data_IF_873381858588
#
_entry.id   IF_873381858588
#
_cell.length_a   1.000
_cell.length_b   1.000
_cell.length_c   1.000
_cell.angle_alpha   90.00
_cell.angle_beta   90.00
_cell.angle_gamma   90.00
#
_symmetry.space_group_name_H-M   'P 1'
#
loop_
_entity.id
_entity.type
_entity.pdbx_description
1 polymer ?
#
# COMPACT_ATOMS: atom_id res chain seq x y z
N UNK A 1 7.22 3.48 32.02
CA UNK A 1 6.82 3.67 30.70
C UNK A 1 6.65 4.85 30.08
N UNK A 2 7.88 4.96 29.25
CA UNK A 2 7.99 5.55 28.17
C UNK A 2 7.16 6.44 27.50
N UNK A 3 6.53 7.74 27.97
CA UNK A 3 5.45 8.37 27.33
C UNK A 3 5.60 8.09 25.48
N UNK A 4 5.35 7.39 24.58
CA UNK A 4 5.44 7.69 23.17
C UNK A 4 5.49 9.14 22.28
N UNK A 5 6.72 9.11 22.02
CA UNK A 5 7.06 10.13 21.09
C UNK A 5 5.75 10.28 20.22
N UNK A 6 5.02 11.61 20.76
CA UNK A 6 3.84 12.37 19.62
C UNK A 6 3.01 11.62 18.74
N UNK A 7 1.83 12.07 18.90
CA UNK A 7 0.23 11.57 18.39
C UNK A 7 0.48 11.22 16.96
N UNK A 8 1.87 11.07 16.10
CA UNK A 8 1.83 10.72 14.82
C UNK A 8 3.12 10.19 14.44
N UNK A 9 2.98 9.23 14.39
CA UNK A 9 3.87 8.05 13.81
C UNK A 9 3.99 8.57 12.07
N UNK A 10 4.87 9.40 11.71
CA UNK A 10 4.85 9.63 10.10
C UNK A 10 6.19 9.33 9.36
N UNK A 11 6.83 7.99 9.91
CA UNK A 11 8.08 7.53 9.97
C UNK A 11 7.49 7.17 8.31
N UNK A 12 6.47 6.36 8.37
CA UNK A 12 5.66 5.44 6.58
C UNK A 12 5.77 6.32 6.13
N UNK A 13 5.18 7.49 5.99
CA UNK A 13 5.01 8.47 5.39
C UNK A 13 6.26 9.51 4.78
N UNK A 14 6.95 8.89 5.57
CA UNK A 14 8.43 9.93 4.77
C UNK A 14 9.50 8.70 4.47
N UNK A 15 9.11 7.18 4.13
CA UNK A 15 9.74 6.91 3.43
C UNK A 15 9.34 7.20 2.02
N UNK A 16 10.25 7.21 0.74
CA UNK A 16 10.54 7.16 -0.36
C UNK A 16 9.71 6.56 -1.69
N UNK A 17 9.86 5.29 -1.15
CA UNK A 17 8.72 4.31 -1.52
C UNK A 17 7.00 4.79 -1.69
N UNK A 18 6.53 5.22 -0.60
CA UNK A 18 5.15 5.97 -0.40
C UNK A 18 5.18 6.92 -1.43
N UNK A 19 6.69 7.99 -1.35
CA UNK A 19 6.19 8.72 -2.41
C UNK A 19 6.15 8.72 -3.42
N UNK A 20 6.98 7.85 -4.14
CA UNK A 20 6.85 7.09 -5.23
C UNK A 20 5.45 6.38 -5.87
N UNK A 21 4.97 5.63 -4.74
CA UNK A 21 4.05 4.91 -5.00
C UNK A 21 3.23 6.03 -5.12
N UNK A 22 2.33 7.34 -4.28
CA UNK A 22 1.80 8.42 -4.94
C UNK A 22 1.84 8.80 -6.22
N UNK A 23 3.14 9.15 -6.24
CA UNK A 23 3.55 9.78 -7.53
C UNK A 23 2.63 8.54 -8.66
N UNK A 24 3.32 7.72 -8.94
CA UNK A 24 2.12 6.27 -9.75
C UNK A 24 1.41 6.41 -9.91
N UNK A 25 0.53 6.52 -9.14
CA UNK A 25 -1.09 6.43 -8.26
C UNK A 25 -1.46 8.11 -9.09
N UNK A 26 -1.22 9.05 -8.94
CA UNK A 26 -1.82 10.24 -9.40
C UNK A 26 -1.09 10.38 -10.51
N UNK A 27 -0.55 10.23 -11.67
CA UNK A 27 0.06 10.76 -12.45
C UNK A 27 -0.58 9.70 -13.98
N UNK A 28 -0.86 8.24 -12.95
CA UNK A 28 -1.86 7.95 -14.01
C UNK A 28 -2.95 7.75 -14.02
N UNK A 29 -3.61 8.22 -12.79
CA UNK A 29 -5.32 8.39 -13.33
C UNK A 29 -5.69 10.33 -13.85
N UNK A 30 -4.75 10.68 -13.89
CA UNK A 30 -4.26 12.01 -14.76
C UNK A 30 -4.33 11.41 -16.41
N UNK A 31 -3.23 10.37 -16.90
CA UNK A 31 -3.52 9.76 -17.57
C UNK A 31 -4.65 9.43 -18.08
N UNK A 32 -5.61 8.25 -17.12
CA UNK A 32 -6.77 7.43 -18.00
C UNK A 32 -7.54 9.02 -17.94
N UNK A 33 -7.55 10.10 -17.46
CA UNK A 33 -8.49 11.12 -18.06
C UNK A 33 -8.27 11.52 -18.77
N UNK A 34 -7.47 11.56 -19.50
CA UNK A 34 -6.90 12.34 -20.98
C UNK A 34 -6.52 11.63 -22.09
N UNK A 35 -6.80 9.66 -21.79
CA UNK A 35 -6.71 8.77 -22.99
C UNK A 35 -7.87 7.98 -22.14
N UNK A 36 -9.33 7.64 -22.04
CA UNK A 36 -10.30 6.69 -21.82
C UNK A 36 -9.79 5.58 -22.55
N UNK A 37 -9.14 5.18 -23.50
CA UNK A 37 -9.10 3.88 -24.32
C UNK A 37 -7.71 2.87 -24.01
N UNK A 38 -7.65 2.63 -22.81
CA UNK A 38 -7.11 1.89 -21.96
C UNK A 38 -6.42 0.22 -22.18
N UNK A 39 -5.29 0.20 -22.58
CA UNK A 39 -5.37 -1.38 -22.86
C UNK A 39 -5.27 -1.91 -20.84
N UNK A 40 -5.23 -3.66 -21.10
CA UNK A 40 -5.10 -4.17 -19.56
C UNK A 40 -4.26 -3.57 -18.45
N UNK A 41 -3.45 -3.03 -18.73
CA UNK A 41 -2.25 -2.61 -18.22
C UNK A 41 -2.99 -1.40 -17.28
N UNK A 42 -3.40 -0.56 -18.33
CA UNK A 42 -4.10 0.81 -18.18
C UNK A 42 -5.12 0.34 -16.63
N UNK A 43 -6.05 -0.41 -16.63
CA UNK A 43 -7.06 -1.03 -15.94
C UNK A 43 -6.75 -1.02 -14.78
N UNK A 44 -5.39 -1.78 -14.52
CA UNK A 44 -4.97 -2.58 -12.92
C UNK A 44 -3.95 -1.93 -12.71
N UNK A 45 -3.31 -0.81 -13.04
CA UNK A 45 -1.95 -0.26 -12.67
C UNK A 45 -2.51 0.70 -11.63
N UNK A 46 -3.60 0.94 -10.96
CA UNK A 46 -3.95 1.62 -10.11
C UNK A 46 -4.07 0.90 -9.07
N UNK A 47 -4.81 -0.39 -9.26
CA UNK A 47 -4.91 -1.64 -8.32
C UNK A 47 -3.31 -1.73 -7.31
N UNK A 48 -2.62 -2.39 -8.67
CA UNK A 48 -1.07 -2.59 -7.97
C UNK A 48 -0.87 -1.47 -6.76
N UNK A 49 -0.68 -0.38 -7.45
CA UNK A 49 -0.37 1.16 -5.97
C UNK A 49 -1.43 1.62 -5.38
N UNK A 50 -2.75 0.99 -5.32
CA UNK A 50 -3.44 1.08 -4.07
C UNK A 50 -3.39 0.79 -2.86
N UNK A 51 -2.48 -0.38 -2.50
CA UNK A 51 -2.31 -0.75 -1.47
C UNK A 51 -0.57 0.17 -0.49
N UNK A 52 0.15 -0.02 -1.63
CA UNK A 52 1.35 0.57 -1.52
C UNK A 52 1.03 2.33 -1.30
N UNK A 53 0.01 2.90 -1.30
CA UNK A 53 -0.56 3.93 -1.14
C UNK A 53 -1.30 4.41 0.35
N UNK A 54 -2.54 3.49 0.32
CA UNK A 54 -2.96 3.39 1.27
C UNK A 54 -2.75 2.80 2.72
N UNK A 55 -2.38 1.64 2.45
CA UNK A 55 -1.34 1.11 3.79
C UNK A 55 -0.59 1.91 4.72
N UNK A 56 0.53 2.70 4.52
CA UNK A 56 1.13 3.42 5.37
C UNK A 56 0.30 4.50 6.12
N UNK A 57 -0.91 5.24 5.50
CA UNK A 57 -1.51 5.83 5.50
C UNK A 57 -2.41 5.22 6.57
N UNK A 58 -3.09 4.50 6.57
CA UNK A 58 -3.96 3.48 7.58
C UNK A 58 -3.18 3.36 8.55
N UNK A 59 -2.00 3.12 8.62
CA UNK A 59 -1.01 2.26 10.03
C UNK A 59 -0.38 3.67 10.71
N UNK A 60 -0.10 4.90 9.74
CA UNK A 60 -0.37 6.46 10.48
C UNK A 60 -1.18 6.06 11.25
N UNK A 61 -2.45 6.33 11.40
CA UNK A 61 -3.43 6.59 11.75
C UNK A 61 -4.14 5.54 12.91
N UNK A 62 -3.37 4.39 12.50
CA UNK A 62 -3.54 3.10 13.97
C UNK A 62 -2.69 3.93 15.11
N UNK A 63 -1.51 3.59 14.17
CA UNK A 63 -0.21 4.27 15.57
C UNK A 63 -0.62 5.54 16.37
N UNK A 64 -2.00 6.86 15.67
CA UNK A 64 -2.40 7.73 16.13
C UNK A 64 -3.41 7.64 17.13
N UNK A 65 -4.32 6.71 16.61
CA UNK A 65 -5.33 6.54 17.42
C UNK A 65 -5.11 5.29 18.76
N UNK A 66 -3.28 4.58 18.71
CA UNK A 66 -3.27 3.69 19.92
C UNK A 66 -3.53 2.49 19.28
N UNK A 67 -4.21 2.08 18.20
CA UNK A 67 -4.43 0.91 17.91
C UNK A 67 -3.26 -0.40 17.58
N UNK A 68 -2.02 0.41 17.29
CA UNK A 68 -0.57 -0.04 16.84
C UNK A 68 -0.01 0.39 17.58
N UNK A 69 0.70 -0.67 18.27
CA UNK A 69 1.39 -0.80 20.02
C UNK A 69 3.68 -0.59 19.04
N UNK A 70 3.62 -0.77 17.89
CA UNK A 70 4.79 -0.19 17.05
C UNK A 70 4.60 0.52 15.91
N UNK A 71 5.85 1.27 16.04
CA UNK A 71 6.12 2.22 15.08
C UNK A 71 6.96 1.65 14.08
N UNK A 72 6.99 0.64 13.92
CA UNK A 72 7.84 0.19 12.97
C UNK A 72 7.40 0.01 11.29
N UNK A 73 7.54 -0.74 10.61
CA UNK A 73 7.05 -0.72 9.31
C UNK A 73 6.40 -1.50 8.94
N UNK A 74 5.28 -1.69 8.24
CA UNK A 74 4.23 -2.78 8.09
C UNK A 74 5.34 -4.11 7.99
N UNK A 75 4.24 -5.08 8.97
CA UNK A 75 4.36 -6.62 8.60
C UNK A 75 4.01 -7.18 7.83
N UNK A 76 4.32 -8.17 7.10
CA UNK A 76 3.75 -9.21 6.50
C UNK A 76 2.34 -9.72 6.83
N UNK A 77 2.34 -9.36 7.75
CA UNK A 77 0.56 -10.09 8.14
C UNK A 77 -0.78 -8.86 8.01
N UNK A 78 0.49 -7.34 8.31
CA UNK A 78 -0.71 -6.34 7.83
C UNK A 78 -0.93 -5.94 6.66
N UNK A 79 0.16 -6.32 5.73
CA UNK A 79 0.03 -6.31 4.28
C UNK A 79 -0.92 -7.22 4.03
N UNK A 80 -0.64 -8.49 4.18
CA UNK A 80 -1.44 -9.30 3.91
C UNK A 80 -2.99 -9.43 4.38
N UNK A 81 -3.22 -8.83 5.48
CA UNK A 81 -4.80 -8.77 5.52
C UNK A 81 -5.49 -7.42 5.38
N UNK A 82 -4.75 -6.60 5.00
CA UNK A 82 -5.77 -5.69 4.49
C UNK A 82 -5.25 -5.55 2.92
N UNK A 83 -4.59 -6.13 2.40
CA UNK A 83 -4.90 -6.86 0.89
C UNK A 83 -5.84 -7.51 0.67
N UNK A 84 -6.05 -8.63 1.10
CA UNK A 84 -7.55 -9.38 1.34
C UNK A 84 -8.49 -8.45 1.48
N UNK A 85 -8.69 -8.13 2.70
CA UNK A 85 -9.97 -6.92 2.82
C UNK A 85 -9.91 -5.92 1.97
N UNK A 86 -8.93 -5.12 0.86
CA UNK A 86 -9.20 -4.60 0.07
C UNK A 86 -9.87 -5.23 -1.41
N UNK A 87 -8.72 -6.08 -1.42
CA UNK A 87 -9.83 -7.35 -2.34
C UNK A 87 -11.30 -8.11 -2.52
N UNK A 88 -11.18 -8.22 -1.27
CA UNK A 88 -12.55 -8.95 -0.82
C UNK A 88 -13.63 -7.38 -0.97
N UNK A 89 -13.70 -6.55 -0.74
CA UNK A 89 -14.58 -5.38 -0.36
C UNK A 89 -14.15 -4.68 -2.25
N UNK A 90 -13.03 -4.55 -2.89
CA UNK A 90 -13.39 -3.99 -4.33
C UNK A 90 -14.23 -5.12 -5.02
N UNK A 91 -13.62 -6.79 -5.08
CA UNK A 91 -14.55 -7.60 -5.63
C UNK A 91 -15.68 -7.98 -5.68
N UNK A 92 -16.53 -7.93 -3.97
CA UNK A 92 -17.34 -8.84 -3.56
C UNK A 92 -18.42 -7.59 -3.15
N UNK A 93 -17.97 -6.59 -2.78
CA UNK A 93 -18.70 -5.68 -1.77
C UNK A 93 -18.90 -4.68 -2.99
N UNK A 94 -17.99 -3.89 -3.86
CA UNK A 94 -17.93 -3.39 -4.96
C UNK A 94 -19.21 -3.39 -5.70
N UNK A 95 -19.22 -4.47 -6.83
CA UNK A 95 -20.33 -4.77 -7.49
C UNK A 95 -21.96 -4.61 -6.32
N UNK A 96 -21.76 -5.17 -5.60
CA UNK A 96 -23.29 -4.80 -4.91
C UNK A 96 -23.70 -3.74 -4.77
N UNK A 97 -22.43 -2.91 -4.28
CA UNK A 97 -23.05 -1.21 -4.52
C UNK A 97 -23.07 -0.78 -4.99
N UNK A 98 -22.37 -0.80 -6.46
CA UNK A 98 -22.04 0.02 -7.65
C UNK A 98 -22.68 -0.50 -8.85
N UNK A 99 -23.10 -0.34 -9.77
CA UNK A 99 -24.11 -1.07 -10.92
C UNK A 99 -22.37 -0.81 -12.11
N UNK A 100 -21.66 0.09 -11.76
CA UNK A 100 -20.52 0.21 -12.61
C UNK A 100 -19.30 -0.54 -12.09
N UNK A 101 -19.26 -1.32 -11.15
CA UNK A 101 -18.27 -2.12 -10.34
C UNK A 101 -18.70 -3.47 -10.90
N UNK A 102 -17.04 -3.64 -11.44
CA UNK A 102 -17.01 -5.20 -12.15
C UNK A 102 -15.99 -5.98 -11.41
N UNK A 103 -16.48 -6.88 -10.89
CA UNK A 103 -15.43 -8.13 -10.16
C UNK A 103 -14.45 -8.43 -11.56
N UNK A 104 -13.02 -8.13 -11.62
CA UNK A 104 -11.98 -9.21 -11.97
C UNK A 104 -10.88 -9.74 -10.95
N UNK A 105 -10.71 -10.54 -11.40
CA UNK A 105 -9.63 -11.43 -10.72
C UNK A 105 -8.39 -10.70 -11.14
N UNK A 106 -7.98 -10.03 -11.70
CA UNK A 106 -6.90 -9.50 -12.07
C UNK A 106 -6.58 -8.36 -11.30
N UNK A 107 -7.59 -7.92 -10.82
CA UNK A 107 -7.30 -6.75 -10.22
C UNK A 107 -7.13 -7.26 -8.58
N UNK A 108 -7.35 -8.08 -8.20
CA UNK A 108 -6.68 -9.33 -6.66
C UNK A 108 -5.16 -9.56 -7.00
N UNK A 109 -4.96 -10.16 -8.21
CA UNK A 109 -3.95 -10.41 -8.81
C UNK A 109 -2.71 -8.68 -8.50
N UNK A 110 -3.41 -8.05 -9.35
CA UNK A 110 -2.89 -6.50 -8.92
C UNK A 110 -2.25 -6.02 -7.56
N UNK A 111 -3.07 -6.07 -6.58
CA UNK A 111 -3.35 -5.96 -4.86
C UNK A 111 -2.18 -6.81 -4.62
N UNK A 112 -2.11 -8.19 -4.80
CA UNK A 112 -0.71 -8.82 -4.35
C UNK A 112 0.00 -8.70 -4.76
N UNK A 113 0.67 -8.13 -6.14
CA UNK A 113 1.96 -7.59 -6.69
C UNK A 113 2.31 -6.30 -5.82
N UNK A 114 1.25 -5.46 -5.52
CA UNK A 114 1.68 -4.18 -4.84
C UNK A 114 1.96 -4.65 -3.51
N UNK A 115 0.96 -5.49 -2.60
CA UNK A 115 1.34 -5.80 -1.40
C UNK A 115 3.07 -6.84 -1.30
N UNK A 116 2.92 -7.55 -2.33
CA UNK A 116 4.59 -8.34 -2.37
C UNK A 116 5.80 -6.95 -2.42
N UNK A 117 5.71 -6.18 -3.58
CA UNK A 117 6.42 -4.91 -3.86
C UNK A 117 6.98 -4.27 -2.33
N UNK A 118 5.73 -3.33 -1.64
CA UNK A 118 5.30 -2.89 -0.03
C UNK A 118 6.42 -4.44 1.09
N UNK A 119 6.25 -5.74 0.79
CA UNK A 119 7.08 -6.30 1.27
C UNK A 119 8.03 -6.50 0.94
N UNK A 120 8.24 -6.86 0.16
CA UNK A 120 9.89 -6.95 -0.56
C UNK A 120 10.89 -5.38 -0.17
N UNK A 121 9.74 -4.18 -0.72
CA UNK A 121 11.19 -2.98 -0.32
C UNK A 121 10.91 -2.76 1.67
N UNK A 122 10.13 -3.14 1.99
CA UNK A 122 10.72 -2.83 3.58
C UNK A 122 11.24 -3.92 4.26
N UNK A 123 11.04 -4.95 3.87
CA UNK A 123 11.55 -6.34 4.76
C UNK A 123 13.31 -6.75 4.03
N UNK A 124 13.41 -6.17 2.64
CA UNK A 124 14.39 -7.29 2.12
C UNK A 124 15.58 -5.74 1.59
N UNK A 125 15.18 -4.36 2.05
CA UNK A 125 16.33 -3.09 1.94
C UNK A 125 17.06 -3.08 3.51
N UNK A 126 16.26 -3.34 4.94
CA UNK A 126 16.85 -3.86 5.69
C UNK A 126 17.75 -4.50 6.10
N UNK A 127 17.59 -5.91 5.35
CA UNK A 127 18.54 -6.92 5.50
C UNK A 127 20.40 -6.37 4.94
N UNK A 128 19.88 -5.46 4.02
CA UNK A 128 21.22 -4.79 3.37
C UNK A 128 21.92 -3.71 3.75
N UNK A 129 21.42 -3.00 4.72
CA UNK A 129 22.19 -1.93 5.55
C UNK A 129 22.37 -2.71 6.90
N UNK A 130 22.10 -3.77 7.15
CA UNK A 130 21.94 -4.12 8.30
C UNK A 130 23.64 -5.15 8.17
N UNK A 131 23.76 -5.80 6.73
CA UNK A 131 24.84 -6.44 6.38
C UNK A 131 26.09 -5.66 6.24
N UNK A 132 25.64 -4.37 5.74
CA UNK A 132 26.80 -3.17 5.44
C UNK A 132 27.30 -2.38 6.81
N UNK A 133 26.41 -2.60 7.90
CA UNK A 133 27.14 -1.89 9.05
C UNK A 133 27.80 -2.74 9.84
N UNK A 134 27.60 -4.22 9.31
CA UNK A 134 28.42 -5.83 9.77
C UNK A 134 29.91 -5.21 9.29
N UNK A 135 30.22 -4.52 8.54
CA UNK A 135 31.34 -4.91 7.78
C UNK A 135 32.35 -3.83 7.84
N UNK A 136 32.26 -2.87 9.05
CA UNK A 136 33.06 -1.38 9.51
C UNK A 136 33.07 -1.92 11.22
#
# INVERSE_FOLDING_TARGET
>A
MKPHSGPWNLKLLKDPFWGISIACYVIHRFWQALSPDSGWMDRHWNDLWMLPCALPLILSLYGALGLRAHASQPTGAEIFWHGLLWGFMAEFIGPLLFDHAVSDLWDLLAYALGGFLMFFRWHFTELRFFSIALRF
#
